data_IF_096297333910
#
_entry.id   IF_096297333910
#
_cell.length_a   1.000
_cell.length_b   1.000
_cell.length_c   1.000
_cell.angle_alpha   90.00
_cell.angle_beta   90.00
_cell.angle_gamma   90.00
#
_symmetry.space_group_name_H-M   'P 1'
#
loop_
_entity.id
_entity.type
_entity.pdbx_description
1 polymer ?
#
# COMPACT_ATOMS: atom_id res chain seq x y z
N UNK A 1 -13.48 -13.99 2.99
CA UNK A 1 -12.11 -14.15 3.07
C UNK A 1 -11.43 -14.64 2.57
N UNK A 2 -12.26 -15.94 1.93
CA UNK A 2 -12.01 -16.70 0.43
C UNK A 2 -11.31 -15.83 -0.57
N UNK A 3 -11.93 -14.74 -0.88
CA UNK A 3 -11.94 -13.84 -2.10
C UNK A 3 -10.42 -12.97 -1.89
N UNK A 4 -10.43 -12.72 -0.48
CA UNK A 4 -8.92 -11.62 -0.33
C UNK A 4 -7.87 -12.74 -0.65
N UNK A 5 -7.83 -14.20 0.03
CA UNK A 5 -6.85 -14.93 -0.14
C UNK A 5 -6.68 -15.52 -1.54
N UNK A 6 -7.39 -15.60 -2.27
CA UNK A 6 -7.37 -15.70 -3.43
C UNK A 6 -6.78 -14.67 -4.55
N UNK A 7 -7.12 -13.22 -4.29
CA UNK A 7 -6.38 -11.92 -4.81
C UNK A 7 -5.02 -12.66 -4.57
N UNK A 8 -4.73 -12.35 -3.05
CA UNK A 8 -3.23 -12.52 -2.60
C UNK A 8 -2.52 -13.52 -3.15
N UNK A 9 -2.88 -15.05 -3.02
CA UNK A 9 -2.68 -16.20 -4.34
C UNK A 9 -1.80 -15.80 -5.62
N UNK A 10 -3.22 -14.75 -6.00
CA UNK A 10 -2.71 -14.58 -7.62
C UNK A 10 -1.88 -13.56 -7.48
N UNK A 11 -1.84 -12.71 -6.77
CA UNK A 11 -0.24 -11.26 -7.27
C UNK A 11 0.80 -12.34 -6.63
N UNK A 12 0.64 -13.19 -5.82
CA UNK A 12 2.14 -13.61 -5.15
C UNK A 12 2.77 -14.36 -6.61
N UNK A 13 1.66 -15.44 -7.10
CA UNK A 13 1.98 -16.63 -8.25
C UNK A 13 2.21 -15.96 -9.27
N UNK A 14 2.03 -14.45 -9.94
CA UNK A 14 1.40 -13.66 -11.25
C UNK A 14 3.36 -12.92 -10.60
N UNK A 15 3.31 -12.25 -9.96
CA UNK A 15 4.88 -11.51 -9.65
C UNK A 15 6.05 -12.64 -9.64
N UNK A 16 5.84 -14.00 -8.95
CA UNK A 16 6.63 -15.06 -8.81
C UNK A 16 6.75 -15.30 -10.17
N UNK A 17 5.56 -15.63 -10.93
CA UNK A 17 6.34 -16.01 -12.28
C UNK A 17 6.45 -14.86 -13.33
N UNK A 18 6.39 -13.61 -13.35
CA UNK A 18 6.94 -12.85 -13.85
C UNK A 18 8.77 -12.49 -13.74
N UNK A 19 9.31 -12.77 -12.38
CA UNK A 19 10.13 -12.62 -12.04
C UNK A 19 11.37 -13.69 -12.34
N UNK A 20 10.58 -15.02 -12.18
CA UNK A 20 11.55 -16.25 -12.92
C UNK A 20 11.77 -16.13 -14.33
N UNK A 21 10.57 -15.48 -14.93
CA UNK A 21 11.48 -15.29 -16.34
C UNK A 21 12.18 -14.02 -17.08
N UNK A 22 11.94 -12.84 -16.27
CA UNK A 22 12.51 -11.74 -17.06
C UNK A 22 13.98 -11.34 -15.59
N UNK A 23 13.61 -11.82 -14.00
CA UNK A 23 14.79 -11.14 -13.30
C UNK A 23 14.84 -12.25 -12.15
N UNK A 24 15.96 -13.42 -13.05
CA UNK A 24 16.14 -14.44 -12.04
C UNK A 24 17.61 -14.26 -11.40
N UNK A 25 17.12 -14.03 -9.85
CA UNK A 25 17.91 -13.57 -8.67
C UNK A 25 17.16 -12.62 -7.68
N UNK A 26 16.78 -11.61 -8.05
CA UNK A 26 15.88 -10.40 -7.22
C UNK A 26 14.71 -10.52 -6.48
N UNK A 27 14.19 -12.19 -6.82
CA UNK A 27 12.37 -11.88 -6.04
C UNK A 27 12.53 -11.46 -4.77
N UNK A 28 13.54 -12.30 -3.25
CA UNK A 28 13.73 -12.55 -2.41
C UNK A 28 13.87 -10.50 -2.70
N UNK A 29 14.91 -9.74 -2.93
CA UNK A 29 15.18 -8.53 -2.49
C UNK A 29 13.64 -7.28 -3.29
N UNK A 30 13.11 -7.96 -4.50
CA UNK A 30 12.07 -7.24 -4.48
C UNK A 30 10.65 -7.48 -3.35
N UNK A 31 10.31 -8.77 -2.48
CA UNK A 31 9.97 -9.06 -1.73
C UNK A 31 10.20 -8.10 -0.41
N UNK A 32 11.47 -7.89 -0.06
CA UNK A 32 11.73 -6.85 0.72
C UNK A 32 11.99 -5.74 0.84
N UNK A 33 12.27 -5.05 -0.27
CA UNK A 33 12.24 -3.68 -0.66
C UNK A 33 11.36 -2.86 -1.27
N UNK A 34 10.24 -3.88 -2.00
CA UNK A 34 9.09 -3.27 -2.84
C UNK A 34 7.93 -3.84 -1.99
N UNK A 35 7.81 -4.84 -1.74
CA UNK A 35 6.69 -5.29 -1.12
C UNK A 35 6.50 -5.27 0.26
N UNK A 36 7.43 -5.48 2.01
CA UNK A 36 7.46 -5.17 2.93
C UNK A 36 7.26 -3.66 3.39
N UNK A 37 8.04 -3.02 2.42
CA UNK A 37 7.43 -1.16 3.37
C UNK A 37 6.25 -0.89 2.98
N UNK A 38 5.68 -1.00 1.92
CA UNK A 38 4.30 -0.44 1.99
C UNK A 38 3.58 -1.75 2.53
N UNK A 39 3.44 -2.71 3.04
CA UNK A 39 2.51 -3.13 3.70
C UNK A 39 3.24 -3.03 5.68
N UNK A 40 4.51 -2.93 5.69
CA UNK A 40 4.09 -2.85 7.12
C UNK A 40 3.64 -1.21 7.35
N UNK A 41 4.08 -0.16 6.29
CA UNK A 41 3.21 1.20 6.99
C UNK A 41 1.84 0.97 6.65
N UNK A 42 1.05 -0.04 6.09
CA UNK A 42 -0.09 0.12 6.58
C UNK A 42 -0.63 -0.62 7.41
N UNK A 43 -0.25 -1.76 7.68
CA UNK A 43 -0.06 -2.24 9.21
C UNK A 43 -0.31 -1.51 10.25
N UNK A 44 0.72 -0.79 10.30
CA UNK A 44 1.10 0.45 11.29
C UNK A 44 0.64 1.49 11.60
N UNK A 45 -0.24 2.06 10.37
CA UNK A 45 -1.09 3.34 10.40
C UNK A 45 -2.37 2.58 10.68
N UNK A 46 -3.20 1.41 10.33
CA UNK A 46 -4.06 1.02 10.51
C UNK A 46 -4.02 0.41 12.08
N UNK A 47 -3.07 -0.26 12.90
CA UNK A 47 -2.99 -0.36 14.44
C UNK A 47 -2.83 1.07 15.33
N UNK A 48 -2.10 2.22 14.49
CA UNK A 48 -2.14 3.53 15.18
C UNK A 48 -3.89 3.75 15.31
N UNK A 49 -4.30 4.06 14.18
CA UNK A 49 -5.95 4.10 13.85
C UNK A 49 -7.25 3.76 14.80
N UNK A 50 -6.53 2.09 15.06
CA UNK A 50 -7.63 1.44 15.75
C UNK A 50 -7.45 1.97 17.39
N UNK A 51 -6.47 2.19 17.93
CA UNK A 51 -6.42 2.92 19.19
C UNK A 51 -6.84 4.06 19.41
N UNK A 52 -6.85 4.77 18.10
CA UNK A 52 -7.78 6.29 18.05
C UNK A 52 -9.05 6.65 17.82
N UNK A 53 -9.17 5.49 17.13
CA UNK A 53 -10.90 5.82 16.91
C UNK A 53 -11.89 4.93 17.62
N UNK A 54 -12.59 5.62 18.84
CA UNK A 54 -13.64 4.96 19.77
C UNK A 54 -14.57 4.26 18.75
N UNK A 55 -14.86 2.78 19.26
CA UNK A 55 -15.34 1.67 18.59
C UNK A 55 -16.85 2.52 18.70
N UNK A 56 -17.95 2.83 17.88
CA UNK A 56 -18.87 2.63 17.88
C UNK A 56 -19.62 2.60 16.35
N UNK A 57 -20.66 2.34 15.95
CA UNK A 57 -21.20 3.25 14.37
C UNK A 57 -22.28 3.97 14.75
N UNK A 58 -21.66 5.00 13.93
CA UNK A 58 -22.42 6.36 13.98
C UNK A 58 -22.34 6.96 12.43
N UNK A 59 -22.93 7.97 11.92
CA UNK A 59 -22.26 8.29 10.59
C UNK A 59 -20.60 8.76 10.40
N UNK A 60 -20.59 9.36 11.81
CA UNK A 60 -19.50 9.95 12.26
C UNK A 60 -18.09 8.68 11.90
N UNK A 61 -18.24 7.22 12.11
CA UNK A 61 -17.62 6.15 11.89
C UNK A 61 -16.86 6.07 10.60
N UNK A 62 -18.18 6.50 9.79
CA UNK A 62 -17.76 6.34 7.82
C UNK A 62 -16.39 7.47 7.26
N UNK A 63 -16.76 8.80 8.07
CA UNK A 63 -16.05 9.86 7.77
C UNK A 63 -14.77 9.49 8.45
N UNK A 64 -14.40 8.50 9.90
CA UNK A 64 -13.50 8.06 10.33
C UNK A 64 -12.98 7.01 9.83
N UNK A 65 -13.28 5.90 8.87
CA UNK A 65 -12.90 4.87 8.14
C UNK A 65 -12.49 5.40 7.07
N UNK A 66 -12.88 6.22 6.31
CA UNK A 66 -12.49 6.86 4.91
C UNK A 66 -11.24 7.80 5.15
N UNK A 67 -11.35 8.32 6.32
CA UNK A 67 -10.35 9.16 6.99
C UNK A 67 -8.84 8.03 7.44
N UNK A 68 -9.03 6.69 7.36
CA UNK A 68 -8.39 5.95 7.82
C UNK A 68 -7.42 5.10 6.70
N UNK A 69 -8.72 4.93 5.36
CA UNK A 69 -8.22 3.56 4.49
C UNK A 69 -7.27 5.04 3.83
N UNK A 70 -7.89 6.28 3.49
CA UNK A 70 -7.12 7.26 2.72
C UNK A 70 -5.64 7.71 3.08
N UNK A 71 -5.75 6.98 4.93
CA UNK A 71 -4.38 7.19 5.63
C UNK A 71 -3.50 6.24 5.25
N UNK A 72 -3.92 5.18 5.16
CA UNK A 72 -3.15 3.92 4.96
C UNK A 72 -2.83 3.66 3.57
N UNK A 73 -3.63 4.31 2.88
CA UNK A 73 -3.55 4.19 0.95
C UNK A 73 -2.15 4.92 1.04
N UNK A 74 -2.28 6.52 1.80
CA UNK A 74 -1.09 7.15 1.50
C UNK A 74 0.34 6.91 1.98
N UNK A 75 -0.04 6.51 3.01
CA UNK A 75 1.02 5.33 3.78
C UNK A 75 2.38 4.77 2.82
N UNK A 76 1.15 3.54 2.23
CA UNK A 76 1.24 2.60 1.57
C UNK A 76 1.95 3.10 0.23
N UNK A 77 1.39 4.12 -0.42
CA UNK A 77 1.84 4.43 -1.79
C UNK A 77 3.39 5.63 -1.47
N UNK A 78 3.57 6.08 -0.52
CA UNK A 78 4.55 6.79 -0.13
C UNK A 78 6.11 5.60 0.26
N UNK A 79 5.43 4.59 1.06
CA UNK A 79 6.52 3.91 1.19
C UNK A 79 6.96 2.93 0.30
N UNK A 80 6.15 2.73 -0.64
CA UNK A 80 6.47 1.81 -1.93
C UNK A 80 7.81 2.85 -2.97
N UNK A 81 8.62 2.32 -3.41
CA UNK A 81 9.60 3.28 -4.37
C UNK A 81 9.08 3.71 -4.93
N UNK A 82 8.85 2.76 -5.88
CA UNK A 82 8.28 3.58 -7.46
C UNK A 82 6.96 4.29 -7.45
N UNK A 83 6.56 4.05 -6.30
CA UNK A 83 4.96 4.51 -6.05
C UNK A 83 5.17 6.18 -6.07
N UNK A 84 6.02 6.16 -5.21
CA UNK A 84 6.86 7.48 -4.14
C UNK A 84 7.02 8.20 -5.40
N UNK A 85 8.28 7.92 -6.23
CA UNK A 85 8.68 8.64 -7.17
C UNK A 85 8.11 9.33 -8.38
N UNK A 86 6.87 8.21 -8.63
CA UNK A 86 5.89 8.54 -9.46
C UNK A 86 4.77 9.60 -9.15
N UNK A 87 4.85 9.99 -7.76
CA UNK A 87 3.94 10.94 -7.18
C UNK A 87 4.44 12.10 -6.75
N UNK A 88 5.65 11.92 -6.34
CA UNK A 88 6.43 13.18 -6.30
C UNK A 88 7.17 14.12 -8.11
N UNK A 89 7.04 12.87 -8.85
CA UNK A 89 7.47 13.22 -10.26
C UNK A 89 5.96 14.45 -10.70
N UNK A 90 4.69 13.35 -10.18
CA UNK A 90 3.94 14.26 -11.00
C UNK A 90 2.90 15.45 -9.79
N UNK A 91 3.72 15.67 -8.45
CA UNK A 91 3.39 16.66 -7.49
C UNK A 91 4.56 18.14 -8.30
N UNK A 92 5.52 17.63 -8.57
CA UNK A 92 6.57 18.37 -9.34
C UNK A 92 6.60 18.98 -10.63
N UNK A 93 5.47 18.42 -11.60
CA UNK A 93 4.73 18.58 -12.85
C UNK A 93 3.68 19.63 -12.30
N UNK A 94 2.94 19.36 -11.50
CA UNK A 94 1.71 20.27 -11.08
C UNK A 94 2.58 21.71 -10.48
N UNK A 95 3.14 21.54 -10.26
CA UNK A 95 3.80 22.70 -9.12
C UNK A 95 4.34 23.61 -10.38
N UNK A 96 4.73 23.48 -11.45
CA UNK A 96 5.35 23.85 -12.15
C UNK A 96 4.98 24.31 -13.38
N UNK A 97 3.12 24.21 -13.33
CA UNK A 97 1.95 24.41 -14.25
C UNK A 97 1.82 25.97 -13.99
N UNK A 98 2.00 26.88 -14.67
CA UNK A 98 1.80 28.35 -14.75
C UNK A 98 0.46 28.60 -14.28
#
# INVERSE_FOLDING_TARGET
>A
MAWVVLNVAYLLVVARLMHRRLLIGELKAWYLTDLAPPLLAAVAVASALRFLIPAGATAASLLALALALSGILAASALAASHVREGVLGMARVWARRP
#
